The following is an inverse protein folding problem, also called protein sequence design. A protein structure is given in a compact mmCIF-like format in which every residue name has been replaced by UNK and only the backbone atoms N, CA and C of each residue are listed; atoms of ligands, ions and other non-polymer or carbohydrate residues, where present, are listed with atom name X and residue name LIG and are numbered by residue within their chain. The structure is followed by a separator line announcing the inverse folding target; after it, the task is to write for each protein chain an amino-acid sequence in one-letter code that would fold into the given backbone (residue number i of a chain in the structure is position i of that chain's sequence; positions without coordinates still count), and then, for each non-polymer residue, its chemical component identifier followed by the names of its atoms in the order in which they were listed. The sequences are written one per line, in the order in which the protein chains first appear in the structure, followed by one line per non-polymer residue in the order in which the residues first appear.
data_IF_037036642092
#
_entry.id   IF_037036642092
#
_cell.length_a   1.000
_cell.length_b   1.000
_cell.length_c   1.000
_cell.angle_alpha   90.00
_cell.angle_beta   90.00
_cell.angle_gamma   90.00
#
_symmetry.space_group_name_H-M   'P 1'
#
loop_
_entity.id
_entity.type
_entity.pdbx_description
1 polymer ?
#
# COMPACT_ATOMS: atom_id res chain seq x y z
N UNK A 1 -16.67 15.77 7.72
CA UNK A 1 -16.28 15.92 6.49
C UNK A 1 -14.65 15.13 6.39
N UNK A 2 -14.44 15.27 5.05
CA UNK A 2 -13.66 13.87 4.90
C UNK A 2 -12.03 15.56 4.52
N UNK A 3 -11.04 15.01 4.50
CA UNK A 3 -9.84 15.66 4.46
C UNK A 3 -8.95 14.66 3.18
N UNK A 4 -8.88 15.40 1.90
CA UNK A 4 -7.99 14.77 0.89
C UNK A 4 -6.73 15.21 1.31
N UNK A 5 -5.86 14.11 0.90
CA UNK A 5 -4.41 14.37 1.18
C UNK A 5 -3.65 13.66 0.27
N UNK A 6 -2.63 14.34 -0.28
CA UNK A 6 -1.69 14.71 -1.67
C UNK A 6 -0.55 13.88 -1.21
N UNK A 7 0.03 12.87 -1.32
CA UNK A 7 1.57 12.77 -1.14
C UNK A 7 2.83 13.49 -1.75
N UNK A 8 3.98 14.13 -0.51
CA UNK A 8 4.62 14.52 -1.15
C UNK A 8 5.61 13.66 -1.65
N UNK A 9 6.52 13.03 -0.80
CA UNK A 9 7.25 12.11 -0.87
C UNK A 9 7.25 10.19 -1.48
N UNK A 10 5.96 10.29 -1.88
CA UNK A 10 5.37 8.56 -2.25
C UNK A 10 4.98 8.87 -3.78
N UNK A 11 4.37 8.14 -4.45
CA UNK A 11 4.20 8.20 -5.32
C UNK A 11 2.96 8.98 -5.93
N UNK A 12 3.38 9.72 -6.30
CA UNK A 12 2.18 10.68 -7.08
C UNK A 12 1.25 10.12 -7.38
N UNK A 13 -0.39 10.82 -7.35
CA UNK A 13 -1.72 10.45 -8.10
C UNK A 13 -1.35 10.75 -9.73
N UNK A 14 -1.70 9.95 -10.43
CA UNK A 14 -1.44 9.76 -11.74
C UNK A 14 -3.00 9.87 -12.61
N UNK A 15 -4.18 10.44 -11.74
CA UNK A 15 -5.30 10.31 -11.94
C UNK A 15 -6.52 11.21 -11.26
N UNK A 16 -7.94 11.01 -11.39
CA UNK A 16 -8.46 11.83 -10.29
C UNK A 16 -8.94 11.37 -9.22
N UNK A 17 -7.80 11.27 -8.01
CA UNK A 17 -7.99 10.34 -6.81
C UNK A 17 -6.88 11.11 -5.62
N UNK A 18 -7.23 11.04 -4.63
CA UNK A 18 -6.26 11.49 -3.78
C UNK A 18 -5.18 10.35 -3.15
N UNK A 19 -4.02 10.53 -2.86
CA UNK A 19 -3.33 9.76 -2.46
C UNK A 19 -4.06 8.59 -1.26
N UNK A 20 -5.04 9.62 0.02
CA UNK A 20 -5.25 9.47 1.04
C UNK A 20 -6.56 10.05 1.36
N UNK A 21 -7.82 9.88 2.25
CA UNK A 21 -8.68 10.29 2.37
C UNK A 21 -8.92 10.00 4.06
N UNK A 22 -8.85 11.33 5.45
CA UNK A 22 -9.43 11.34 5.97
C UNK A 22 -10.50 11.45 6.55
N UNK A 23 -11.47 10.97 7.39
CA UNK A 23 -12.69 10.90 7.79
C UNK A 23 -13.19 10.46 9.20
N UNK A 24 -13.36 11.23 10.28
CA UNK A 24 -13.50 10.77 11.27
C UNK A 24 -11.64 10.32 12.23
N UNK A 25 -11.49 9.33 12.76
CA UNK A 25 -10.60 8.74 12.81
C UNK A 25 -9.96 7.44 11.76
N UNK A 26 -10.83 7.18 10.89
CA UNK A 26 -10.53 6.70 9.52
C UNK A 26 -9.57 7.07 8.72
N UNK A 27 -8.38 6.76 8.16
CA UNK A 27 -7.64 6.78 6.93
C UNK A 27 -8.15 5.66 5.66
N UNK A 28 -8.18 6.34 5.10
CA UNK A 28 -7.92 5.29 3.56
C UNK A 28 -7.18 5.67 2.63
N UNK A 29 -6.27 4.49 2.44
CA UNK A 29 -5.71 4.71 1.28
C UNK A 29 -5.64 4.78 0.27
N UNK A 30 -5.62 5.17 -0.99
CA UNK A 30 -5.29 4.38 -2.27
C UNK A 30 -4.62 2.95 -2.48
N UNK A 31 -5.19 2.23 -3.59
CA UNK A 31 -3.60 1.46 -4.07
C UNK A 31 -2.77 1.67 -4.32
N UNK A 32 -1.26 1.28 -3.44
CA UNK A 32 0.08 1.19 -3.63
C UNK A 32 0.42 0.28 -4.70
N UNK A 33 0.54 0.47 -5.86
CA UNK A 33 1.58 -0.33 -6.98
C UNK A 33 3.34 0.06 -6.37
N UNK A 34 3.76 -0.48 -6.99
CA UNK A 34 5.68 -0.61 -6.62
C UNK A 34 5.81 0.54 -7.41
N UNK A 35 5.97 1.53 -7.46
CA UNK A 35 6.64 3.01 -8.43
C UNK A 35 7.20 3.09 -7.37
N UNK A 36 8.64 3.38 -8.31
CA UNK A 36 9.25 4.16 -7.50
C UNK A 36 9.61 5.68 -7.44
N UNK A 37 9.09 6.38 -6.35
CA UNK A 37 9.00 7.98 -6.68
C UNK A 37 9.78 8.87 -6.71
N UNK A 38 11.13 8.66 -7.05
CA UNK A 38 11.98 9.38 -7.99
C UNK A 38 11.83 9.26 -9.62
N UNK A 39 11.28 8.16 -9.95
CA UNK A 39 11.09 7.46 -11.64
C UNK A 39 10.12 7.83 -12.15
N UNK A 40 9.12 7.36 -11.16
CA UNK A 40 7.52 6.67 -11.36
C UNK A 40 7.32 5.92 -12.13
N UNK A 41 8.18 5.20 -11.88
CA UNK A 41 8.23 3.75 -12.95
C UNK A 41 7.99 2.49 -11.95
N UNK A 42 7.81 1.54 -12.51
CA UNK A 42 7.52 0.10 -11.47
C UNK A 42 8.78 -0.43 -11.45
N UNK A 43 8.97 -0.54 -10.19
CA UNK A 43 10.97 -0.91 -9.61
C UNK A 43 10.74 -2.38 -10.59
N UNK A 44 12.12 -2.92 -10.66
CA UNK A 44 12.73 -3.97 -11.62
C UNK A 44 13.33 -4.78 -10.08
N UNK A 45 12.83 -6.48 -10.57
CA UNK A 45 13.36 -7.35 -9.41
C UNK A 45 12.22 -8.47 -8.97
N UNK A 46 11.28 -8.34 -9.52
CA UNK A 46 10.11 -9.00 -9.72
C UNK A 46 8.76 -8.85 -8.31
N UNK A 47 8.35 -10.21 -8.31
CA UNK A 47 7.29 -10.20 -6.89
C UNK A 47 8.33 -9.69 -5.62
N UNK A 48 9.27 -9.85 -5.49
CA UNK A 48 9.83 -9.34 -3.92
C UNK A 48 10.11 -7.68 -4.04
N UNK A 49 11.03 -7.56 -4.72
CA UNK A 49 11.46 -5.97 -5.34
C UNK A 49 9.80 -5.09 -5.23
N UNK A 50 9.20 -5.57 -5.97
CA UNK A 50 7.75 -5.12 -5.93
C UNK A 50 6.82 -4.96 -4.59
N UNK A 51 6.98 -6.31 -4.06
CA UNK A 51 6.10 -6.20 -2.60
C UNK A 51 7.01 -5.10 -1.82
N UNK A 52 8.15 -5.07 -1.67
CA UNK A 52 8.82 -4.16 -0.76
C UNK A 52 8.44 -2.59 -1.51
N UNK A 53 8.55 -2.18 -2.37
CA UNK A 53 8.29 -0.89 -2.60
C UNK A 53 6.91 -1.02 -2.20
N UNK A 54 6.33 -1.73 -2.68
CA UNK A 54 4.54 -1.23 -2.58
C UNK A 54 4.23 -1.11 -1.23
N UNK A 55 5.00 -1.72 0.00
CA UNK A 55 5.07 -1.77 1.38
C UNK A 55 5.89 -0.46 1.34
N UNK A 56 6.97 0.16 1.13
CA UNK A 56 7.63 1.56 1.44
C UNK A 56 6.50 2.85 0.81
N UNK A 57 5.49 2.45 -0.11
CA UNK A 57 5.00 3.67 -0.72
C UNK A 57 3.80 3.26 0.58
N UNK A 58 3.20 2.25 1.22
CA UNK A 58 1.80 2.62 2.04
C UNK A 58 2.70 3.23 3.15
N UNK A 59 3.85 3.40 3.82
CA UNK A 59 4.70 3.63 5.04
C UNK A 59 4.59 4.85 4.74
N UNK A 60 5.48 5.17 3.55
CA UNK A 60 5.64 7.12 3.54
C UNK A 60 4.37 7.71 3.68
N UNK A 61 2.91 7.21 3.24
CA UNK A 61 2.26 8.10 3.22
C UNK A 61 2.05 7.89 4.64
N UNK A 62 1.57 7.20 5.34
CA UNK A 62 0.91 6.84 6.70
C UNK A 62 2.26 7.48 7.00
N UNK A 63 3.38 7.79 7.06
CA UNK A 63 4.42 8.60 8.12
C UNK A 63 3.95 10.28 7.48
N UNK A 64 3.51 10.52 6.53
CA UNK A 64 3.39 11.97 6.04
C UNK A 64 2.16 12.52 7.00
N UNK A 65 1.13 11.67 7.07
CA UNK A 65 0.40 11.91 8.34
C UNK A 65 0.41 11.77 9.76
N UNK A 66 1.60 11.76 10.48
CA UNK A 66 2.16 10.80 11.33
C UNK A 66 1.67 9.63 11.94
N UNK A 67 1.07 9.04 11.20
CA UNK A 67 1.03 7.53 11.79
C UNK A 67 2.27 6.44 10.82
N UNK A 68 1.89 5.31 11.66
CA UNK A 68 2.77 4.11 11.41
C UNK A 68 2.02 3.10 10.79
N UNK A 69 2.58 1.97 10.11
CA UNK A 69 1.97 0.89 10.04
C UNK A 69 1.32 0.38 10.96
N UNK A 70 1.63 0.49 12.33
CA UNK A 70 0.59 -0.24 13.34
C UNK A 70 -0.36 0.25 13.44
N UNK A 71 -0.83 1.66 12.82
CA UNK A 71 -2.52 2.14 12.43
C UNK A 71 -3.14 1.65 11.73
N UNK A 72 -2.40 0.08 10.63
CA UNK A 72 -3.14 -0.48 9.55
C UNK A 72 -4.21 -1.24 10.45
N UNK A 73 -5.45 -1.38 10.00
CA UNK A 73 -6.44 -1.92 10.84
C UNK A 73 -6.76 -3.21 9.69
N UNK A 74 -6.97 -2.92 7.91
CA UNK A 74 -7.28 -3.45 7.24
C UNK A 74 -6.53 -3.86 6.16
N UNK A 75 -6.31 -4.61 5.34
CA UNK A 75 -5.25 -4.62 4.50
C UNK A 75 -5.85 -5.83 3.43
N UNK A 76 -5.59 -4.81 1.93
CA UNK A 76 -6.05 -6.07 0.87
C UNK A 76 -5.10 -5.68 0.23
N UNK A 77 -4.87 -6.93 -0.15
CA UNK A 77 -3.35 -7.18 -1.49
C UNK A 77 -4.00 -8.09 -2.95
N UNK A 78 -3.74 -6.97 -3.82
CA UNK A 78 -4.19 -7.47 -4.98
C UNK A 78 -2.83 -8.31 -5.88
N UNK A 79 -2.63 -9.60 -6.43
CA UNK A 79 -1.95 -9.75 -7.18
C UNK A 79 -2.24 -10.68 -8.47
N UNK A 80 -1.78 -10.35 -9.55
CA UNK A 80 -1.66 -11.14 -10.53
C UNK A 80 -1.30 -12.53 -11.09
N UNK A 81 -0.63 -13.10 -9.53
CA UNK A 81 -0.25 -14.29 -9.33
C UNK A 81 -0.30 -14.86 -8.42
N UNK A 82 -1.29 -15.38 -7.89
CA UNK A 82 -1.46 -16.28 -6.51
C UNK A 82 0.19 -17.36 -6.02
N UNK A 83 0.66 -17.45 -7.16
CA UNK A 83 2.00 -18.56 -6.72
C UNK A 83 2.83 -18.11 -6.33
N UNK A 84 2.72 -16.45 -5.89
CA UNK A 84 3.73 -15.91 -5.41
C UNK A 84 3.13 -15.41 -4.11
N UNK A 85 2.59 -16.28 -3.58
CA UNK A 85 1.67 -15.92 -2.08
C UNK A 85 3.09 -15.74 -1.11
N UNK A 86 3.67 -17.09 -1.07
CA UNK A 86 4.47 -17.45 0.34
C UNK A 86 5.46 -16.14 0.04
N UNK A 87 6.13 -16.07 -0.92
CA UNK A 87 6.92 -15.16 -1.12
C UNK A 87 6.71 -13.30 -0.69
N UNK A 88 5.38 -13.35 -0.82
CA UNK A 88 4.86 -11.79 -0.34
C UNK A 88 4.57 -12.16 1.39
N UNK A 89 4.00 -13.18 1.67
CA UNK A 89 3.66 -13.11 3.39
C UNK A 89 4.79 -13.54 3.78
N UNK A 90 5.65 -13.93 3.50
CA UNK A 90 7.35 -13.90 3.93
C UNK A 90 7.81 -12.09 4.22
N UNK A 91 7.55 -11.58 3.15
CA UNK A 91 8.20 -10.29 3.30
C UNK A 91 6.87 -9.06 3.90
N UNK A 92 5.33 -9.77 4.16
CA UNK A 92 4.73 -8.92 4.62
C UNK A 92 4.67 -8.61 6.01
N UNK A 93 4.85 -9.92 6.76
CA UNK A 93 5.00 -10.31 8.16
C UNK A 93 5.96 -9.41 8.88
N UNK A 94 7.17 -8.83 7.94
CA UNK A 94 7.93 -8.56 8.71
C UNK A 94 7.41 -6.21 8.98
N UNK A 95 6.34 -6.35 8.22
CA UNK A 95 6.34 -4.88 8.04
C UNK A 95 4.44 -4.26 8.87
N UNK A 96 3.97 -5.30 9.47
CA UNK A 96 3.02 -4.94 10.15
C UNK A 96 2.79 -6.08 11.60
N UNK A 97 3.66 -6.54 11.41
CA UNK A 97 3.74 -7.60 12.68
C UNK A 97 4.02 -6.62 14.22
N UNK A 98 3.79 -7.25 15.63
CA UNK A 98 2.81 -8.54 15.48
C UNK A 98 1.35 -8.40 15.66
N UNK A 99 0.62 -7.48 16.13
CA UNK A 99 -0.43 -6.98 16.14
C UNK A 99 -1.14 -6.52 14.31
N UNK A 100 -1.11 -8.05 13.81
CA UNK A 100 -1.48 -7.65 12.02
C UNK A 100 -2.75 -7.38 12.15
N UNK A 101 -3.04 -6.80 10.88
CA UNK A 101 -4.43 -5.94 10.26
C UNK A 101 -5.29 -7.25 10.27
N UNK A 102 -6.53 -7.15 9.91
CA UNK A 102 -7.35 -7.79 8.94
C UNK A 102 -6.70 -7.97 7.75
N UNK A 103 -6.78 -8.96 6.43
CA UNK A 103 -6.27 -9.18 5.41
C UNK A 103 -7.22 -10.26 4.70
N UNK A 104 -7.38 -9.16 3.34
CA UNK A 104 -7.68 -9.95 2.37
C UNK A 104 -6.26 -10.22 1.16
N UNK A 105 -6.29 -11.32 0.68
CA UNK A 105 -5.43 -12.01 -0.47
C UNK A 105 -5.79 -12.22 -1.52
N UNK A 106 -6.38 -11.51 -2.98
CA UNK A 106 -7.00 -12.17 -3.87
C UNK A 106 -6.06 -11.61 -5.75
N UNK A 107 -6.25 -12.58 -6.17
CA UNK A 107 -5.89 -12.88 -7.58
C UNK A 107 -6.60 -12.17 -8.48
N UNK A 108 -6.06 -10.80 -9.10
CA UNK A 108 -6.54 -9.95 -10.49
C UNK A 108 -6.37 -10.27 -11.72
N UNK A 109 -7.14 -10.05 -12.24
CA UNK A 109 -6.25 -10.41 -14.13
C UNK A 109 -5.30 -9.62 -14.46
N UNK A 110 -4.93 -8.34 -13.86
CA UNK A 110 -4.29 -7.20 -13.99
C UNK A 110 -4.38 -5.79 -13.30
N UNK A 111 -2.95 -5.25 -13.50
CA UNK A 111 -3.03 -4.19 -12.46
C UNK A 111 -2.33 -3.05 -13.08
N UNK A 112 -2.37 -1.99 -12.76
CA UNK A 112 -2.03 -0.62 -13.78
C UNK A 112 -0.70 -0.49 -13.68
N UNK A 113 -0.03 -0.14 -15.07
CA UNK A 113 1.47 -0.11 -15.59
C UNK A 113 1.47 -1.75 -14.98
N UNK A 114 1.49 -2.77 -15.38
CA UNK A 114 1.96 -4.02 -15.34
C UNK A 114 2.47 -5.02 -14.05
N UNK A 115 2.01 -3.87 -13.06
CA UNK A 115 2.78 -4.25 -11.64
C UNK A 115 2.11 -5.54 -11.13
N UNK A 116 2.55 -6.48 -10.53
CA UNK A 116 2.51 -7.94 -10.16
C UNK A 116 1.78 -7.53 -8.82
N UNK A 117 1.43 -6.70 -8.05
CA UNK A 117 1.02 -6.40 -6.67
C UNK A 117 0.66 -5.07 -6.32
N UNK A 118 -0.92 -4.95 -5.69
CA UNK A 118 -1.12 -3.51 -5.34
C UNK A 118 -1.38 -3.87 -3.76
N UNK A 119 -1.11 -3.24 -3.10
CA UNK A 119 -1.88 -3.16 -1.57
C UNK A 119 -2.41 -1.65 -1.31
N UNK A 120 -3.59 -2.30 -1.04
CA UNK A 120 -4.84 -1.22 -0.20
C UNK A 120 -4.75 -1.01 1.18
N UNK A 121 -4.83 -0.08 1.61
CA UNK A 121 -4.51 0.12 3.23
C UNK A 121 -5.69 0.83 4.25
N UNK A 122 -6.28 0.73 4.75
CA UNK A 122 -7.31 1.18 5.63
C UNK A 122 -6.68 1.34 6.94
N UNK A 123 -6.64 2.76 7.70
CA UNK A 123 -5.81 3.01 8.71
C UNK A 123 -6.86 3.67 9.79
N UNK A 124 -6.31 3.84 10.88
CA UNK A 124 -6.94 4.98 12.46
C UNK A 124 -5.93 5.72 12.54
N UNK A 125 -6.81 7.12 12.78
CA UNK A 125 -5.49 8.13 13.71
C UNK A 125 -5.06 7.80 14.89
N UNK A 126 -6.16 6.98 15.49
CA UNK A 126 -5.44 6.76 17.28
C UNK A 126 -5.22 5.22 17.24
N UNK A 127 -4.20 5.19 17.72
CA UNK A 127 -3.52 3.58 18.20
C UNK A 127 -4.42 3.07 19.89
#
# INVERSE_FOLDING_TARGET
MKKCVCTEKGPKAVGPYSTAVITGNTVYLSGMIPLDPATNKIVEGGIEAQALRALENVKIVLEEMGLGMECAVKVTVYMTNLKDFAAVNAIYKDWFGPDYPARSCVQVSALPLSAQIEIEVTAVTER
#
